data_IF_543408846762
#
_entry.id   IF_543408846762
#
_cell.length_a   1.000
_cell.length_b   1.000
_cell.length_c   1.000
_cell.angle_alpha   90.00
_cell.angle_beta   90.00
_cell.angle_gamma   90.00
#
_symmetry.space_group_name_H-M   'P 1'
#
loop_
_entity.id
_entity.type
_entity.pdbx_description
1 polymer ?
#
# COMPACT_ATOMS: atom_id res chain seq x y z
N UNK A 1 -8.43 0.96 28.68
CA UNK A 1 -7.38 1.36 27.76
C UNK A 1 -6.25 2.25 28.40
N UNK A 2 -5.83 1.82 28.92
CA UNK A 2 -4.70 3.13 29.68
C UNK A 2 -3.64 3.30 28.81
N UNK A 3 -2.72 3.83 28.07
CA UNK A 3 -2.17 4.22 27.23
C UNK A 3 -0.57 3.44 27.43
N UNK A 4 0.08 2.76 26.31
CA UNK A 4 1.13 2.07 26.67
C UNK A 4 2.08 2.78 26.23
N UNK A 5 3.74 2.66 25.66
CA UNK A 5 4.86 4.01 25.37
C UNK A 5 4.57 3.54 23.88
N UNK A 6 4.56 4.68 23.02
CA UNK A 6 4.30 4.47 21.86
C UNK A 6 6.06 4.61 21.20
N UNK A 7 7.08 4.32 21.70
CA UNK A 7 8.64 4.37 21.30
C UNK A 7 9.36 2.79 20.50
N UNK A 8 7.80 1.57 20.47
CA UNK A 8 8.24 0.79 19.86
C UNK A 8 7.67 0.95 18.51
N UNK A 9 9.16 0.85 17.78
CA UNK A 9 9.29 0.40 16.37
C UNK A 9 8.24 -0.59 15.53
N UNK A 10 7.60 -1.59 16.38
CA UNK A 10 6.43 -2.10 15.62
C UNK A 10 5.12 -1.95 16.50
N UNK A 11 4.80 -1.25 17.41
CA UNK A 11 3.81 -1.09 17.68
C UNK A 11 3.05 0.33 16.71
N UNK A 12 2.43 0.29 15.23
CA UNK A 12 2.28 1.66 15.07
C UNK A 12 0.44 1.87 14.75
N UNK A 13 -0.06 1.52 15.43
CA UNK A 13 -1.49 1.35 15.30
C UNK A 13 -3.07 1.38 16.14
N UNK A 14 -2.93 0.49 17.35
CA UNK A 14 -3.43 -0.02 18.34
C UNK A 14 -3.18 0.12 19.71
N UNK A 15 -2.24 0.38 20.45
CA UNK A 15 -1.45 0.58 22.20
C UNK A 15 -1.30 1.95 22.17
N UNK A 16 -1.53 2.54 21.75
CA UNK A 16 -0.81 4.30 22.50
C UNK A 16 -1.66 5.58 22.01
N UNK A 17 -2.97 6.01 21.92
CA UNK A 17 -3.61 7.31 21.75
C UNK A 17 -4.54 7.06 22.43
N UNK A 18 -4.29 8.28 23.38
CA UNK A 18 -5.07 9.07 24.60
C UNK A 18 -5.89 9.92 23.66
N UNK A 19 -5.94 10.13 22.59
CA UNK A 19 -6.13 11.60 21.29
C UNK A 19 -6.79 11.63 20.63
N UNK A 20 -7.32 10.32 20.32
CA UNK A 20 -7.85 9.71 19.27
C UNK A 20 -7.42 9.67 17.67
N UNK A 21 -6.72 10.21 17.43
CA UNK A 21 -6.02 10.00 16.17
C UNK A 21 -5.68 8.72 15.65
N UNK A 22 -5.11 7.89 16.12
CA UNK A 22 -4.72 6.69 15.78
C UNK A 22 -6.15 6.09 15.00
N UNK A 23 -6.92 6.14 15.87
CA UNK A 23 -8.34 5.58 15.67
C UNK A 23 -8.67 5.60 14.37
N UNK A 24 -8.61 6.93 13.81
CA UNK A 24 -9.01 7.73 12.61
C UNK A 24 -8.10 7.07 11.60
N UNK A 25 -7.00 7.16 11.50
CA UNK A 25 -5.97 6.59 10.67
C UNK A 25 -6.35 5.16 10.29
N UNK A 26 -6.61 4.18 11.99
CA UNK A 26 -7.19 2.75 11.29
C UNK A 26 -8.00 2.76 10.59
N UNK A 27 -9.25 3.35 11.27
CA UNK A 27 -10.80 3.48 10.17
C UNK A 27 -10.12 4.00 8.61
N UNK A 28 -9.53 4.55 8.45
CA UNK A 28 -9.24 4.77 7.12
C UNK A 28 -8.33 3.57 5.98
N UNK A 29 -7.63 2.82 7.10
CA UNK A 29 -6.70 2.02 6.23
C UNK A 29 -7.72 0.65 6.32
N UNK A 30 -8.98 0.25 7.41
CA UNK A 30 -10.27 -0.72 7.06
C UNK A 30 -10.82 -0.11 6.10
N UNK A 31 -10.99 1.00 5.59
CA UNK A 31 -11.86 0.98 4.50
C UNK A 31 -11.00 1.15 2.93
N UNK A 32 -9.96 1.49 3.38
CA UNK A 32 -8.91 1.51 2.11
C UNK A 32 -8.57 -0.04 1.76
N UNK A 33 -8.40 -0.86 2.59
CA UNK A 33 -8.29 -2.70 2.53
C UNK A 33 -9.12 -2.93 1.75
N UNK A 34 -10.44 -2.46 2.44
CA UNK A 34 -12.02 -2.91 2.06
C UNK A 34 -12.16 -2.59 0.54
N UNK A 35 -12.16 -1.12 0.13
CA UNK A 35 -11.62 -1.12 -1.03
C UNK A 35 -11.14 -1.60 -2.22
N UNK A 36 -9.51 -2.46 -1.06
CA UNK A 36 -8.92 -2.63 -2.05
C UNK A 36 -9.24 -4.19 -2.40
N UNK A 37 -9.75 -5.53 -1.40
CA UNK A 37 -10.72 -6.74 -1.69
C UNK A 37 -11.93 -5.75 -2.94
N UNK A 38 -12.90 -4.63 -2.71
CA UNK A 38 -13.43 -4.37 -3.59
C UNK A 38 -13.05 -4.57 -5.05
N UNK A 39 -12.05 -3.85 -4.95
CA UNK A 39 -11.61 -3.44 -6.86
C UNK A 39 -10.82 -4.99 -7.11
N UNK A 40 -10.42 -5.86 -6.63
CA UNK A 40 -9.76 -7.25 -7.12
C UNK A 40 -10.99 -8.09 -7.60
N UNK A 41 -12.22 -8.00 -6.65
CA UNK A 41 -13.41 -8.53 -7.07
C UNK A 41 -13.77 -7.97 -8.28
N UNK A 42 -13.60 -6.45 -8.83
CA UNK A 42 -14.12 -6.05 -9.65
C UNK A 42 -13.48 -6.62 -11.22
N UNK A 43 -12.49 -6.31 -10.15
CA UNK A 43 -11.20 -6.91 -11.92
C UNK A 43 -11.38 -8.41 -12.38
N UNK A 44 -11.66 -9.15 -11.50
CA UNK A 44 -11.98 -10.25 -12.21
C UNK A 44 -13.31 -10.73 -12.67
N UNK A 45 -14.52 -9.79 -12.49
CA UNK A 45 -15.44 -9.76 -13.69
C UNK A 45 -14.93 -8.83 -14.46
N UNK A 46 -14.41 -7.80 -14.77
CA UNK A 46 -14.14 -7.24 -16.08
C UNK A 46 -13.02 -7.67 -16.74
N UNK A 47 -12.43 -8.91 -16.29
CA UNK A 47 -11.43 -9.77 -17.06
C UNK A 47 -12.76 -10.82 -17.87
N UNK A 48 -13.30 -11.34 -17.34
CA UNK A 48 -14.61 -12.36 -17.87
C UNK A 48 -15.69 -11.32 -18.63
N UNK A 49 -15.94 -10.37 -18.73
CA UNK A 49 -16.34 -9.77 -19.68
C UNK A 49 -16.01 -8.72 -20.39
N UNK A 50 -14.52 -8.94 -20.54
CA UNK A 50 -13.71 -8.26 -21.44
C UNK A 50 -14.01 -6.76 -21.06
N UNK A 51 -14.25 -6.33 -19.99
CA UNK A 51 -14.45 -4.94 -20.16
C UNK A 51 -13.50 -4.30 -19.59
N UNK A 52 -12.93 -3.80 -20.24
CA UNK A 52 -11.49 -3.01 -20.00
C UNK A 52 -11.22 -2.29 -18.88
N UNK A 53 -12.55 -1.40 -19.24
CA UNK A 53 -11.96 -0.32 -18.10
C UNK A 53 -12.46 -0.70 -16.65
N UNK A 54 -13.03 -1.85 -16.16
CA UNK A 54 -13.06 -2.33 -14.77
C UNK A 54 -11.63 -3.01 -13.93
N UNK A 55 -10.66 -2.68 -15.01
CA UNK A 55 -9.15 -2.84 -14.43
C UNK A 55 -8.62 -1.55 -13.90
N UNK A 56 -9.03 -0.37 -14.47
CA UNK A 56 -8.55 1.25 -13.79
C UNK A 56 -8.20 0.95 -12.16
N UNK A 57 -9.88 0.81 -11.38
CA UNK A 57 -9.86 1.07 -9.80
C UNK A 57 -8.81 0.03 -9.32
N UNK A 58 -8.49 -0.81 -9.90
CA UNK A 58 -7.66 -1.73 -9.11
C UNK A 58 -5.91 -1.22 -9.43
N UNK A 59 -5.46 -0.49 -10.27
CA UNK A 59 -4.23 -0.04 -11.00
C UNK A 59 -3.99 1.10 -10.01
N UNK A 60 -4.93 2.75 -9.78
CA UNK A 60 -5.14 3.57 -9.42
C UNK A 60 -4.79 3.29 -7.92
N UNK A 61 -5.55 2.22 -6.82
CA UNK A 61 -5.47 1.65 -5.44
C UNK A 61 -4.20 1.25 -5.41
N UNK A 62 -3.44 0.50 -6.34
CA UNK A 62 -2.54 0.03 -5.98
C UNK A 62 -1.15 0.58 -6.25
N UNK A 63 -1.25 1.64 -7.20
CA UNK A 63 -0.47 2.75 -7.45
C UNK A 63 -0.48 3.56 -6.34
N UNK A 64 -1.51 4.06 -5.63
CA UNK A 64 -1.52 4.72 -4.17
C UNK A 64 -0.86 4.16 -3.07
N UNK A 65 -0.88 2.92 -3.25
CA UNK A 65 -0.22 2.08 -2.02
C UNK A 65 1.48 1.98 -2.41
N UNK A 66 1.57 1.40 -3.62
CA UNK A 66 3.41 2.13 -3.71
C UNK A 66 3.79 3.12 -3.74
N UNK A 67 3.40 4.56 -4.24
CA UNK A 67 3.54 5.86 -3.57
C UNK A 67 3.43 6.11 -1.87
N UNK A 68 2.80 5.25 -1.59
CA UNK A 68 3.09 5.69 0.18
C UNK A 68 3.78 4.70 0.69
N UNK A 69 3.91 3.31 0.27
CA UNK A 69 5.06 2.23 0.94
C UNK A 69 6.78 2.94 0.36
N UNK A 70 6.68 4.06 -0.70
CA UNK A 70 8.02 4.68 -0.95
C UNK A 70 8.27 5.98 0.00
N UNK A 71 7.10 6.70 0.19
CA UNK A 71 6.82 7.77 1.19
C UNK A 71 7.56 7.67 2.69
N UNK A 72 6.82 6.19 2.88
CA UNK A 72 6.65 5.85 4.22
C UNK A 72 8.72 5.39 4.34
N UNK A 73 8.95 4.18 3.39
CA UNK A 73 10.04 4.02 3.31
C UNK A 73 11.33 4.72 3.25
N UNK A 74 11.35 6.33 3.02
CA UNK A 74 11.77 7.75 2.78
C UNK A 74 11.96 8.10 4.30
N UNK A 75 10.39 8.35 5.25
CA UNK A 75 10.48 8.50 6.08
C UNK A 75 11.13 7.97 7.30
N UNK A 76 10.98 6.49 6.81
CA UNK A 76 12.05 5.35 7.97
C UNK A 76 13.17 5.50 7.81
N UNK A 77 13.68 5.88 6.35
CA UNK A 77 15.22 5.64 6.30
C UNK A 77 15.75 7.43 7.34
N UNK A 78 15.33 8.40 6.91
CA UNK A 78 15.05 9.36 7.43
C UNK A 78 15.15 9.98 8.81
N UNK A 79 14.33 8.95 9.39
CA UNK A 79 13.98 9.20 10.63
C UNK A 79 15.42 8.13 11.89
N UNK A 80 15.29 6.69 10.81
CA UNK A 80 15.76 5.69 12.12
C UNK A 80 17.00 5.17 10.88
N UNK A 81 17.41 6.07 10.04
CA UNK A 81 18.97 5.24 9.35
C UNK A 81 19.96 4.96 10.23
N UNK A 82 20.20 5.20 11.19
CA UNK A 82 21.81 4.56 12.58
C UNK A 82 21.30 2.80 12.88
N UNK A 83 19.58 2.52 12.70
CA UNK A 83 19.35 0.74 13.00
C UNK A 83 19.56 0.64 11.74
N UNK A 84 20.70 -0.27 11.57
CA UNK A 84 20.59 -1.40 10.09
C UNK A 84 19.23 -2.25 10.10
N UNK A 85 18.38 -2.59 11.25
CA UNK A 85 17.49 -3.46 10.86
C UNK A 85 16.62 -2.39 10.13
N UNK A 86 16.06 -1.50 10.57
CA UNK A 86 15.43 -0.57 9.62
C UNK A 86 15.96 -0.14 8.00
N UNK A 87 17.17 -0.26 7.83
CA UNK A 87 17.06 -0.21 6.48
C UNK A 87 17.49 -0.89 5.75
N UNK A 88 17.45 -2.72 6.49
CA UNK A 88 16.79 -3.84 5.65
C UNK A 88 15.54 -4.16 5.56
N UNK A 89 14.52 -3.73 6.32
CA UNK A 89 12.78 -3.58 6.69
C UNK A 89 12.72 -2.68 5.46
N UNK A 90 13.21 -1.40 5.18
CA UNK A 90 13.10 -0.63 4.08
C UNK A 90 13.27 -1.24 2.81
N UNK A 91 14.71 -1.69 2.38
CA UNK A 91 14.81 -2.59 1.30
C UNK A 91 14.06 -3.46 0.66
N UNK A 92 13.62 -4.54 1.61
CA UNK A 92 12.76 -5.46 1.40
C UNK A 92 11.37 -4.75 1.10
N UNK A 93 11.12 -3.80 1.75
CA UNK A 93 9.57 -3.06 1.07
C UNK A 93 10.07 -2.25 -0.34
N UNK A 94 11.30 -1.78 -0.44
CA UNK A 94 11.20 -1.27 -1.72
C UNK A 94 11.63 -2.26 -2.63
N UNK A 95 12.46 -3.62 -2.71
CA UNK A 95 12.17 -5.19 -3.42
C UNK A 95 10.75 -5.37 -3.83
N UNK A 96 9.80 -5.64 -2.64
CA UNK A 96 8.50 -5.80 -3.12
C UNK A 96 7.60 -4.58 -3.65
N UNK A 97 8.22 -3.89 -3.71
CA UNK A 97 7.52 -2.56 -4.20
C UNK A 97 7.52 -2.38 -6.05
N UNK A 98 9.09 -2.84 -5.88
CA UNK A 98 9.42 -2.73 -7.16
C UNK A 98 9.13 -3.72 -8.19
N UNK A 99 9.05 -4.88 -7.57
CA UNK A 99 8.09 -5.93 -7.94
C UNK A 99 6.79 -5.94 -8.28
N UNK A 100 5.75 -5.50 -7.27
CA UNK A 100 4.73 -4.70 -7.70
C UNK A 100 4.64 -3.61 -8.96
N UNK A 101 5.43 -2.70 -8.88
CA UNK A 101 5.39 -1.61 -10.05
C UNK A 101 5.53 -2.22 -11.57
N UNK A 102 6.53 -3.35 -11.65
CA UNK A 102 6.53 -3.93 -13.07
C UNK A 102 5.43 -4.92 -13.28
N UNK A 103 4.58 -5.42 -12.50
CA UNK A 103 3.55 -5.91 -12.65
C UNK A 103 2.37 -5.08 -13.44
N UNK A 104 2.45 -3.99 -12.48
CA UNK A 104 1.74 -2.37 -13.29
C UNK A 104 1.40 -2.34 -14.78
N UNK A 105 3.52 -1.73 -15.02
CA UNK A 105 3.90 -1.50 -15.98
C UNK A 105 3.59 -2.48 -17.14
N UNK A 106 3.88 -4.14 -16.83
CA UNK A 106 2.94 -5.11 -17.77
C UNK A 106 1.49 -4.69 -18.20
N UNK A 107 0.98 -5.17 -17.10
CA UNK A 107 -0.49 -4.92 -17.47
C UNK A 107 -0.78 -3.45 -18.43
N UNK A 108 -0.39 -2.55 -17.99
CA UNK A 108 -0.16 -0.96 -18.63
C UNK A 108 0.28 -1.30 -20.01
N UNK A 109 1.17 -1.90 -20.19
CA UNK A 109 1.91 -2.38 -21.72
C UNK A 109 0.90 -3.09 -22.81
N UNK A 110 0.62 -3.88 -21.66
CA UNK A 110 -0.37 -5.02 -22.51
C UNK A 110 -1.25 -4.48 -23.13
N UNK A 111 -2.04 -3.61 -22.41
CA UNK A 111 -3.27 -2.98 -22.54
C UNK A 111 -3.28 -1.84 -23.68
N UNK A 112 -1.52 -1.11 -24.27
CA UNK A 112 -1.99 -0.15 -25.03
C UNK A 112 -1.52 -0.80 -26.50
N UNK A 113 -0.85 -1.85 -26.53
CA UNK A 113 -0.24 -3.06 -27.69
C UNK A 113 -1.19 -3.54 -28.40
N UNK A 114 -2.27 -3.96 -27.32
CA UNK A 114 -4.10 -4.41 -28.18
C UNK A 114 -4.40 -3.82 -28.88
N UNK A 115 -4.31 -2.30 -28.77
CA UNK A 115 -4.76 -1.28 -29.69
C UNK A 115 -4.23 -0.86 -30.86
N UNK A 116 -3.14 -1.25 -30.93
CA UNK A 116 -2.58 -0.87 -32.23
C UNK A 116 -2.98 -2.40 -33.50
#
# INVERSE_FOLDING_TARGET
>A
MCGGDSTQLYNPLFEADVRYSLQVWGFFSIIYFTAMIASAIIMIFGINQVIRGLLLPWLIIWFITCAFQLAFGLWLLGGYYIYLQVVLSCLINWLWMGYNVSILFFVIYNRTSVNE
#
